data_IF_079236742714
#
_entry.id   IF_079236742714
#
_cell.length_a   1.000
_cell.length_b   1.000
_cell.length_c   1.000
_cell.angle_alpha   90.00
_cell.angle_beta   90.00
_cell.angle_gamma   90.00
#
_symmetry.space_group_name_H-M   'P 1'
#
loop_
_entity.id
_entity.type
_entity.pdbx_description
1 polymer ?
#
# COMPACT_ATOMS: atom_id res chain seq x y z
N UNK A 24 42.25 -1.14 -34.98
CA UNK A 24 41.60 -2.40 -34.62
C UNK A 24 42.12 -3.57 -35.44
N UNK A 25 41.69 -4.77 -35.07
CA UNK A 25 42.02 -5.97 -35.83
C UNK A 25 40.92 -6.23 -36.85
N UNK A 26 41.19 -7.10 -37.83
CA UNK A 26 40.24 -7.36 -38.91
C UNK A 26 38.90 -7.88 -38.39
N UNK A 27 38.95 -8.67 -37.32
CA UNK A 27 37.75 -9.23 -36.72
C UNK A 27 36.83 -8.13 -36.23
N UNK A 28 37.39 -7.22 -35.43
CA UNK A 28 36.62 -6.11 -34.89
C UNK A 28 36.16 -5.17 -36.00
N UNK A 29 36.91 -5.13 -37.09
CA UNK A 29 36.53 -4.32 -38.25
C UNK A 29 35.27 -4.85 -38.90
N UNK A 30 35.24 -6.17 -39.12
CA UNK A 30 34.09 -6.79 -39.74
C UNK A 30 32.87 -6.78 -38.83
N UNK A 31 33.13 -7.01 -37.54
CA UNK A 31 32.07 -6.96 -36.53
C UNK A 31 31.50 -5.56 -36.42
N UNK A 32 32.37 -4.55 -36.55
CA UNK A 32 31.93 -3.16 -36.50
C UNK A 32 31.04 -2.86 -37.69
N UNK A 33 31.45 -3.34 -38.87
CA UNK A 33 30.63 -3.15 -40.07
C UNK A 33 29.26 -3.77 -39.84
N UNK A 34 29.26 -4.96 -39.24
CA UNK A 34 28.02 -5.67 -38.97
C UNK A 34 27.11 -4.87 -38.05
N UNK A 35 27.65 -4.42 -36.93
CA UNK A 35 26.89 -3.63 -35.95
C UNK A 35 26.29 -2.38 -36.59
N UNK A 36 27.13 -1.63 -37.31
CA UNK A 36 26.69 -0.41 -37.97
C UNK A 36 25.53 -0.71 -38.91
N UNK A 37 25.68 -1.75 -39.73
CA UNK A 37 24.62 -2.13 -40.66
C UNK A 37 23.31 -2.48 -39.94
N UNK A 38 23.42 -3.26 -38.87
CA UNK A 38 22.26 -3.67 -38.07
C UNK A 38 21.50 -2.46 -37.54
N UNK A 39 22.26 -1.53 -36.95
CA UNK A 39 21.67 -0.33 -36.40
C UNK A 39 21.00 0.53 -37.47
N UNK A 40 21.69 0.68 -38.61
CA UNK A 40 21.16 1.47 -39.71
C UNK A 40 19.84 0.90 -40.23
N UNK A 41 19.79 -0.41 -40.38
CA UNK A 41 18.56 -1.08 -40.84
C UNK A 41 17.42 -0.85 -39.86
N UNK A 42 17.71 -1.04 -38.57
CA UNK A 42 16.68 -0.80 -37.54
C UNK A 42 16.19 0.65 -37.58
N UNK A 43 17.10 1.58 -37.81
CA UNK A 43 16.76 2.98 -37.92
C UNK A 43 15.84 3.22 -39.12
N UNK A 44 16.12 2.53 -40.22
CA UNK A 44 15.29 2.64 -41.41
C UNK A 44 13.86 2.16 -41.13
N UNK A 45 13.74 0.99 -40.50
CA UNK A 45 12.42 0.47 -40.14
C UNK A 45 11.66 1.43 -39.23
N UNK A 46 12.39 2.00 -38.27
CA UNK A 46 11.81 2.98 -37.34
C UNK A 46 11.26 4.17 -38.12
N UNK A 47 12.05 4.64 -39.08
CA UNK A 47 11.65 5.74 -39.95
C UNK A 47 10.37 5.39 -40.70
N UNK A 48 10.29 4.15 -41.18
CA UNK A 48 9.07 3.68 -41.85
C UNK A 48 7.86 3.79 -40.94
N UNK A 49 8.01 3.29 -39.72
CA UNK A 49 6.93 3.36 -38.74
C UNK A 49 6.46 4.79 -38.51
N UNK A 50 7.41 5.69 -38.27
CA UNK A 50 7.08 7.11 -38.09
C UNK A 50 6.34 7.70 -39.29
N UNK A 51 6.82 7.39 -40.50
CA UNK A 51 6.20 7.90 -41.72
C UNK A 51 4.76 7.41 -41.85
N UNK A 52 4.56 6.14 -41.55
CA UNK A 52 3.23 5.54 -41.58
C UNK A 52 2.29 6.16 -40.57
N UNK A 53 2.80 6.46 -39.39
CA UNK A 53 2.01 7.13 -38.35
C UNK A 53 1.57 8.50 -38.84
N UNK A 54 2.52 9.20 -39.47
CA UNK A 54 2.28 10.53 -40.03
C UNK A 54 1.14 10.47 -41.05
N UNK A 55 1.17 9.41 -41.85
CA UNK A 55 0.15 9.16 -42.86
C UNK A 55 -1.20 8.86 -42.21
N UNK A 56 -1.18 8.10 -41.13
CA UNK A 56 -2.39 7.75 -40.39
C UNK A 56 -3.07 8.99 -39.80
N UNK A 57 -2.29 9.86 -39.16
CA UNK A 57 -2.86 11.09 -38.60
C UNK A 57 -3.32 12.04 -39.71
N UNK A 58 -2.68 11.96 -40.87
CA UNK A 58 -3.11 12.77 -42.00
C UNK A 58 -4.47 12.28 -42.48
N UNK A 59 -4.64 10.96 -42.47
CA UNK A 59 -5.90 10.33 -42.82
C UNK A 59 -6.96 10.67 -41.78
N UNK A 60 -6.52 10.82 -40.53
CA UNK A 60 -7.41 11.16 -39.44
C UNK A 60 -7.97 12.56 -39.58
N UNK A 61 -7.09 13.52 -39.88
CA UNK A 61 -7.56 14.90 -40.09
C UNK A 61 -8.32 15.04 -41.40
N UNK A 62 -8.06 14.14 -42.35
CA UNK A 62 -8.77 14.16 -43.61
C UNK A 62 -10.24 13.80 -43.45
N UNK A 63 -10.60 13.34 -42.26
CA UNK A 63 -11.99 13.05 -41.92
C UNK A 63 -12.52 14.01 -40.86
N UNK A 64 -11.80 15.10 -40.62
CA UNK A 64 -12.25 16.13 -39.70
C UNK A 64 -12.01 15.86 -38.23
N UNK A 65 -10.89 15.22 -37.90
CA UNK A 65 -10.53 14.93 -36.51
C UNK A 65 -9.38 15.81 -36.03
N UNK A 66 -9.37 16.10 -34.74
CA UNK A 66 -8.30 16.90 -34.15
C UNK A 66 -7.10 16.01 -33.83
N UNK A 67 -6.04 16.17 -34.62
CA UNK A 67 -4.84 15.33 -34.51
C UNK A 67 -4.19 15.44 -33.13
N UNK A 68 -4.05 16.66 -32.63
CA UNK A 68 -3.46 16.90 -31.31
C UNK A 68 -4.24 16.16 -30.22
N UNK A 69 -5.56 16.28 -30.26
CA UNK A 69 -6.42 15.61 -29.29
C UNK A 69 -6.33 14.10 -29.41
N UNK A 70 -6.21 13.61 -30.64
CA UNK A 70 -6.03 12.18 -30.88
C UNK A 70 -4.74 11.68 -30.25
N UNK A 71 -3.67 12.44 -30.45
CA UNK A 71 -2.38 12.11 -29.84
C UNK A 71 -2.49 12.14 -28.32
N UNK A 72 -3.30 13.06 -27.81
CA UNK A 72 -3.55 13.14 -26.38
C UNK A 72 -4.26 11.89 -25.88
N UNK A 73 -5.23 11.42 -26.64
CA UNK A 73 -5.96 10.20 -26.30
C UNK A 73 -5.00 9.01 -26.28
N UNK A 74 -4.17 8.92 -27.30
CA UNK A 74 -3.18 7.84 -27.38
C UNK A 74 -2.21 7.89 -26.21
N UNK A 75 -1.72 9.08 -25.88
CA UNK A 75 -0.74 9.23 -24.81
C UNK A 75 -1.33 8.95 -23.43
N UNK A 76 -2.61 9.26 -23.23
CA UNK A 76 -3.23 9.06 -21.92
C UNK A 76 -3.77 7.64 -21.76
N UNK A 77 -3.80 6.89 -22.86
CA UNK A 77 -4.23 5.50 -22.81
C UNK A 77 -3.05 4.61 -22.48
N UNK A 78 -1.86 5.20 -22.45
CA UNK A 78 -0.65 4.49 -22.06
C UNK A 78 -0.49 4.56 -20.55
N UNK A 79 -1.06 5.61 -19.96
CA UNK A 79 -0.99 5.84 -18.52
C UNK A 79 -2.05 5.03 -17.79
N UNK A 80 -1.81 4.75 -16.51
CA UNK A 80 -2.80 4.06 -15.68
C UNK A 80 -4.04 4.94 -15.53
N UNK A 81 -5.21 4.35 -15.75
CA UNK A 81 -6.47 5.12 -15.75
C UNK A 81 -6.80 5.73 -14.39
N UNK A 82 -6.52 4.99 -13.32
CA UNK A 82 -6.83 5.46 -11.97
C UNK A 82 -5.96 6.68 -11.64
N UNK A 83 -4.69 6.60 -12.00
CA UNK A 83 -3.76 7.70 -11.75
C UNK A 83 -4.05 8.85 -12.71
N UNK A 84 -4.63 8.53 -13.86
CA UNK A 84 -5.01 9.56 -14.83
C UNK A 84 -6.18 10.40 -14.33
N UNK A 85 -7.24 9.73 -13.90
CA UNK A 85 -8.43 10.41 -13.40
C UNK A 85 -8.08 11.10 -12.07
N UNK A 86 -7.14 10.50 -11.34
CA UNK A 86 -6.62 11.09 -10.10
C UNK A 86 -5.90 12.41 -10.39
N UNK A 87 -4.94 12.38 -11.30
CA UNK A 87 -4.19 13.60 -11.65
C UNK A 87 -5.10 14.67 -12.24
N UNK A 88 -6.17 14.23 -12.89
CA UNK A 88 -7.17 15.15 -13.40
C UNK A 88 -7.92 15.79 -12.23
N UNK A 89 -8.21 14.98 -11.21
CA UNK A 89 -8.88 15.47 -10.01
C UNK A 89 -8.03 16.47 -9.22
N UNK A 90 -6.75 16.16 -9.04
CA UNK A 90 -5.82 17.08 -8.39
C UNK A 90 -5.69 18.37 -9.19
N UNK A 91 -5.54 18.23 -10.50
CA UNK A 91 -5.48 19.36 -11.41
C UNK A 91 -6.67 20.29 -11.21
N UNK A 92 -7.87 19.73 -11.30
CA UNK A 92 -9.10 20.48 -11.13
C UNK A 92 -9.19 21.12 -9.75
N UNK A 93 -8.76 20.37 -8.73
CA UNK A 93 -8.70 20.87 -7.36
C UNK A 93 -7.85 22.13 -7.25
N UNK A 94 -6.66 22.09 -7.85
CA UNK A 94 -5.74 23.22 -7.82
C UNK A 94 -6.28 24.41 -8.60
N UNK A 95 -6.85 24.12 -9.77
CA UNK A 95 -7.37 25.16 -10.64
C UNK A 95 -8.55 25.85 -9.98
N UNK A 96 -9.34 25.08 -9.23
CA UNK A 96 -10.48 25.65 -8.51
C UNK A 96 -9.97 26.41 -7.31
N UNK A 97 -8.88 25.91 -6.73
CA UNK A 97 -8.24 26.56 -5.58
C UNK A 97 -7.72 27.95 -5.95
N UNK A 98 -7.37 28.13 -7.22
CA UNK A 98 -6.86 29.43 -7.67
C UNK A 98 -7.82 30.11 -8.65
N UNK A 99 -8.93 29.43 -8.95
CA UNK A 99 -9.93 29.98 -9.85
C UNK A 99 -9.52 29.87 -11.32
N UNK B 24 41.41 32.99 -40.38
CA UNK B 24 40.54 34.16 -40.33
C UNK B 24 41.36 35.43 -40.12
N UNK B 25 40.69 36.57 -40.21
CA UNK B 25 41.33 37.85 -39.94
C UNK B 25 41.15 38.23 -38.47
N UNK B 26 41.92 39.20 -38.00
CA UNK B 26 41.88 39.60 -36.59
C UNK B 26 40.49 40.03 -36.16
N UNK B 27 39.77 40.67 -37.06
CA UNK B 27 38.43 41.15 -36.80
C UNK B 27 37.49 39.99 -36.48
N UNK B 28 37.47 38.99 -37.36
CA UNK B 28 36.61 37.82 -37.17
C UNK B 28 37.05 37.00 -35.96
N UNK B 29 38.33 37.06 -35.63
CA UNK B 29 38.84 36.37 -34.45
C UNK B 29 38.29 36.98 -33.18
N UNK B 30 38.35 38.31 -33.11
CA UNK B 30 37.87 39.03 -31.95
C UNK B 30 36.36 38.93 -31.82
N UNK B 31 35.68 39.02 -32.97
CA UNK B 31 34.23 38.87 -33.00
C UNK B 31 33.83 37.47 -32.57
N UNK B 32 34.61 36.47 -32.97
CA UNK B 32 34.31 35.10 -32.60
C UNK B 32 34.44 34.91 -31.09
N UNK B 33 35.53 35.45 -30.53
CA UNK B 33 35.72 35.38 -29.09
C UNK B 33 34.59 36.09 -28.34
N UNK B 34 34.18 37.24 -28.86
CA UNK B 34 33.11 38.03 -28.24
C UNK B 34 31.79 37.27 -28.23
N UNK B 35 31.41 36.76 -29.40
CA UNK B 35 30.17 36.00 -29.54
C UNK B 35 30.17 34.81 -28.59
N UNK B 36 31.26 34.03 -28.62
CA UNK B 36 31.35 32.86 -27.76
C UNK B 36 31.21 33.23 -26.29
N UNK B 37 31.92 34.25 -25.85
CA UNK B 37 31.84 34.69 -24.46
C UNK B 37 30.44 35.13 -24.05
N UNK B 38 29.82 35.98 -24.86
CA UNK B 38 28.47 36.46 -24.53
C UNK B 38 27.47 35.31 -24.46
N UNK B 39 27.54 34.40 -25.43
CA UNK B 39 26.65 33.25 -25.45
C UNK B 39 26.85 32.39 -24.20
N UNK B 40 28.10 32.18 -23.83
CA UNK B 40 28.41 31.39 -22.64
C UNK B 40 27.83 32.05 -21.38
N UNK B 41 27.97 33.37 -21.29
CA UNK B 41 27.42 34.11 -20.14
C UNK B 41 25.90 33.97 -20.06
N UNK B 42 25.23 34.16 -21.19
CA UNK B 42 23.78 34.04 -21.25
C UNK B 42 23.34 32.63 -20.87
N UNK B 43 24.11 31.63 -21.31
CA UNK B 43 23.83 30.24 -20.98
C UNK B 43 23.97 30.04 -19.47
N UNK B 44 24.96 30.69 -18.87
CA UNK B 44 25.15 30.62 -17.43
C UNK B 44 23.95 31.20 -16.68
N UNK B 45 23.52 32.39 -17.08
CA UNK B 45 22.36 33.01 -16.46
C UNK B 45 21.11 32.14 -16.60
N UNK B 46 20.95 31.59 -17.79
CA UNK B 46 19.84 30.69 -18.11
C UNK B 46 19.84 29.47 -17.19
N UNK B 47 21.01 28.85 -17.06
CA UNK B 47 21.20 27.70 -16.19
C UNK B 47 20.86 28.04 -14.76
N UNK B 48 21.31 29.22 -14.33
CA UNK B 48 20.99 29.72 -12.99
C UNK B 48 19.48 29.82 -12.77
N UNK B 49 18.79 30.41 -13.72
CA UNK B 49 17.34 30.52 -13.66
C UNK B 49 16.69 29.14 -13.54
N UNK B 50 17.13 28.21 -14.39
CA UNK B 50 16.63 26.84 -14.36
C UNK B 50 16.80 26.19 -12.99
N UNK B 51 17.98 26.38 -12.41
CA UNK B 51 18.30 25.82 -11.11
C UNK B 51 17.39 26.42 -10.04
N UNK B 52 17.12 27.73 -10.15
CA UNK B 52 16.23 28.41 -9.23
C UNK B 52 14.83 27.84 -9.31
N UNK B 53 14.41 27.54 -10.54
CA UNK B 53 13.10 26.93 -10.76
C UNK B 53 13.03 25.57 -10.08
N UNK B 54 14.10 24.80 -10.26
CA UNK B 54 14.21 23.47 -9.64
C UNK B 54 14.16 23.58 -8.11
N UNK B 55 14.74 24.66 -7.59
CA UNK B 55 14.71 24.93 -6.15
C UNK B 55 13.30 25.23 -5.67
N UNK B 56 12.59 26.01 -6.47
CA UNK B 56 11.20 26.36 -6.17
C UNK B 56 10.34 25.11 -6.15
N UNK B 57 10.49 24.25 -7.14
CA UNK B 57 9.75 23.01 -7.19
C UNK B 57 10.15 22.06 -6.06
N UNK B 58 11.40 22.19 -5.60
CA UNK B 58 11.88 21.36 -4.50
C UNK B 58 11.26 21.74 -3.16
N UNK B 59 11.17 23.04 -2.90
CA UNK B 59 10.51 23.49 -1.67
C UNK B 59 8.99 23.32 -1.80
N UNK B 60 8.49 23.40 -3.03
CA UNK B 60 7.07 23.22 -3.31
C UNK B 60 6.68 21.79 -2.94
N UNK B 61 7.53 20.85 -3.34
CA UNK B 61 7.35 19.45 -2.96
C UNK B 61 7.61 19.34 -1.46
N UNK B 62 8.41 20.28 -0.96
CA UNK B 62 8.69 20.38 0.46
C UNK B 62 7.49 20.86 1.27
N UNK B 63 6.45 21.30 0.58
CA UNK B 63 5.20 21.67 1.26
C UNK B 63 4.05 20.72 0.95
N UNK B 64 4.37 19.56 0.35
CA UNK B 64 3.37 18.54 0.09
C UNK B 64 2.52 18.77 -1.14
N UNK B 65 3.13 19.32 -2.19
CA UNK B 65 2.41 19.55 -3.44
C UNK B 65 2.88 18.59 -4.53
N UNK B 66 1.99 18.25 -5.45
CA UNK B 66 2.32 17.37 -6.56
C UNK B 66 3.00 18.15 -7.68
N UNK B 67 4.30 17.96 -7.83
CA UNK B 67 5.10 18.71 -8.79
C UNK B 67 4.64 18.49 -10.23
N UNK B 68 4.33 17.24 -10.59
CA UNK B 68 3.84 16.92 -11.93
C UNK B 68 2.58 17.73 -12.24
N UNK B 69 1.65 17.74 -11.30
CA UNK B 69 0.39 18.47 -11.46
C UNK B 69 0.65 19.97 -11.52
N UNK B 70 1.61 20.45 -10.74
CA UNK B 70 1.98 21.86 -10.78
C UNK B 70 2.49 22.24 -12.16
N UNK B 71 3.35 21.40 -12.72
CA UNK B 71 3.87 21.60 -14.07
C UNK B 71 2.74 21.55 -15.09
N UNK B 72 1.74 20.72 -14.81
CA UNK B 72 0.56 20.63 -15.66
C UNK B 72 -0.20 21.96 -15.65
N UNK B 73 -0.34 22.53 -14.46
CA UNK B 73 -1.01 23.82 -14.29
C UNK B 73 -0.26 24.91 -15.03
N UNK B 74 1.05 24.93 -14.87
CA UNK B 74 1.90 25.90 -15.56
C UNK B 74 1.75 25.74 -17.07
N UNK B 75 1.70 24.50 -17.54
CA UNK B 75 1.61 24.22 -18.96
C UNK B 75 0.27 24.65 -19.54
N UNK B 76 -0.81 24.51 -18.76
CA UNK B 76 -2.14 24.85 -19.25
C UNK B 76 -2.48 26.32 -19.02
N UNK B 77 -1.66 27.01 -18.24
CA UNK B 77 -1.90 28.44 -18.01
C UNK B 77 -1.22 29.26 -19.09
N UNK B 78 -0.41 28.61 -19.91
CA UNK B 78 0.23 29.27 -21.05
C UNK B 78 -0.65 29.16 -22.29
N UNK B 79 -1.50 28.14 -22.32
CA UNK B 79 -2.36 27.90 -23.46
C UNK B 79 -3.59 28.80 -23.46
N UNK B 80 -4.15 29.03 -24.64
CA UNK B 80 -5.38 29.79 -24.76
C UNK B 80 -6.52 29.04 -24.08
N UNK B 81 -7.27 29.74 -23.23
CA UNK B 81 -8.33 29.12 -22.44
C UNK B 81 -9.43 28.57 -23.35
N UNK B 82 -9.74 29.30 -24.41
CA UNK B 82 -10.81 28.89 -25.33
C UNK B 82 -10.41 27.61 -26.06
N UNK B 83 -9.18 27.56 -26.54
CA UNK B 83 -8.69 26.39 -27.25
C UNK B 83 -8.42 25.24 -26.29
N UNK B 84 -8.12 25.57 -25.03
CA UNK B 84 -7.90 24.55 -24.02
C UNK B 84 -9.20 23.84 -23.68
N UNK B 85 -10.22 24.64 -23.39
CA UNK B 85 -11.55 24.10 -23.05
C UNK B 85 -12.13 23.41 -24.27
N UNK B 86 -11.73 23.90 -25.45
CA UNK B 86 -12.10 23.24 -26.69
C UNK B 86 -11.53 21.84 -26.75
N UNK B 87 -10.22 21.75 -26.56
CA UNK B 87 -9.54 20.47 -26.61
C UNK B 87 -10.03 19.53 -25.52
N UNK B 88 -10.48 20.10 -24.39
CA UNK B 88 -11.06 19.32 -23.31
C UNK B 88 -12.43 18.77 -23.72
N UNK B 89 -13.23 19.60 -24.38
CA UNK B 89 -14.56 19.19 -24.84
C UNK B 89 -14.44 18.11 -25.91
N UNK B 90 -13.53 18.32 -26.86
CA UNK B 90 -13.26 17.36 -27.92
C UNK B 90 -12.74 16.05 -27.33
N UNK B 91 -11.82 16.16 -26.38
CA UNK B 91 -11.28 15.01 -25.66
C UNK B 91 -12.40 14.17 -25.03
N UNK B 92 -13.25 14.85 -24.25
CA UNK B 92 -14.36 14.21 -23.56
C UNK B 92 -15.29 13.51 -24.56
N UNK B 93 -15.54 14.24 -25.65
CA UNK B 93 -16.34 13.76 -26.76
C UNK B 93 -15.77 12.47 -27.35
N UNK B 94 -14.47 12.45 -27.57
CA UNK B 94 -13.78 11.30 -28.14
C UNK B 94 -13.80 10.11 -27.19
N UNK B 95 -13.58 10.37 -25.90
CA UNK B 95 -13.56 9.32 -24.90
C UNK B 95 -14.94 8.69 -24.74
N UNK B 96 -15.99 9.50 -24.84
CA UNK B 96 -17.35 8.99 -24.74
C UNK B 96 -17.77 8.27 -26.02
N UNK B 97 -17.27 8.76 -27.15
CA UNK B 97 -17.55 8.18 -28.47
C UNK B 97 -17.07 6.74 -28.63
N UNK B 98 -16.05 6.36 -27.86
CA UNK B 98 -15.48 5.02 -27.99
C UNK B 98 -15.78 4.15 -26.77
N UNK B 99 -16.45 4.73 -25.79
CA UNK B 99 -16.82 3.99 -24.59
C UNK B 99 -15.66 3.80 -23.63
N UNK B 100 -14.53 4.41 -23.95
CA UNK B 100 -13.34 4.27 -23.14
C UNK B 100 -13.14 5.48 -22.24
N UNK C 24 -11.99 -39.10 25.61
CA UNK C 24 -13.31 -38.56 25.95
C UNK C 24 -14.40 -39.59 25.75
N UNK C 25 -15.62 -39.24 26.16
CA UNK C 25 -16.77 -40.11 25.96
C UNK C 25 -17.50 -39.80 24.66
N UNK C 26 -18.37 -40.72 24.25
CA UNK C 26 -19.09 -40.59 22.98
C UNK C 26 -19.92 -39.32 22.91
N UNK C 27 -20.48 -38.92 24.06
CA UNK C 27 -21.31 -37.72 24.13
C UNK C 27 -20.50 -36.47 23.76
N UNK C 28 -19.37 -36.30 24.44
CA UNK C 28 -18.50 -35.15 24.21
C UNK C 28 -17.89 -35.21 22.81
N UNK C 29 -17.72 -36.43 22.29
CA UNK C 29 -17.20 -36.60 20.93
C UNK C 29 -18.22 -36.08 19.92
N UNK C 30 -19.48 -36.46 20.11
CA UNK C 30 -20.53 -36.04 19.21
C UNK C 30 -20.78 -34.55 19.28
N UNK C 31 -20.75 -34.01 20.50
CA UNK C 31 -20.91 -32.57 20.68
C UNK C 31 -19.74 -31.82 20.04
N UNK C 32 -18.54 -32.37 20.16
CA UNK C 32 -17.36 -31.76 19.57
C UNK C 32 -17.45 -31.75 18.05
N UNK C 33 -17.86 -32.88 17.49
CA UNK C 33 -18.04 -33.00 16.05
C UNK C 33 -19.08 -32.00 15.56
N UNK C 34 -20.16 -31.87 16.33
CA UNK C 34 -21.24 -30.94 15.97
C UNK C 34 -20.73 -29.50 15.94
N UNK C 35 -20.08 -29.09 17.02
CA UNK C 35 -19.54 -27.73 17.11
C UNK C 35 -18.58 -27.45 15.95
N UNK C 36 -17.63 -28.36 15.75
CA UNK C 36 -16.64 -28.23 14.69
C UNK C 36 -17.31 -28.10 13.31
N UNK C 37 -18.28 -28.96 13.03
CA UNK C 37 -18.98 -28.90 11.74
C UNK C 37 -19.71 -27.56 11.55
N UNK C 38 -20.41 -27.10 12.60
CA UNK C 38 -21.13 -25.83 12.53
C UNK C 38 -20.18 -24.68 12.23
N UNK C 39 -19.06 -24.66 12.94
CA UNK C 39 -18.04 -23.61 12.76
C UNK C 39 -17.49 -23.68 11.34
N UNK C 40 -17.22 -24.89 10.86
CA UNK C 40 -16.70 -25.09 9.51
C UNK C 40 -17.65 -24.58 8.44
N UNK C 41 -18.94 -24.87 8.59
CA UNK C 41 -19.94 -24.40 7.65
C UNK C 41 -19.98 -22.88 7.63
N UNK C 42 -20.00 -22.27 8.81
CA UNK C 42 -20.00 -20.82 8.91
C UNK C 42 -18.74 -20.21 8.27
N UNK C 43 -17.61 -20.88 8.45
CA UNK C 43 -16.35 -20.45 7.85
C UNK C 43 -16.39 -20.52 6.33
N UNK C 44 -17.02 -21.57 5.82
CA UNK C 44 -17.17 -21.74 4.37
C UNK C 44 -18.01 -20.61 3.79
N UNK C 45 -19.15 -20.34 4.42
CA UNK C 45 -20.01 -19.26 3.97
C UNK C 45 -19.29 -17.92 4.02
N UNK C 46 -18.54 -17.71 5.10
CA UNK C 46 -17.77 -16.49 5.28
C UNK C 46 -16.74 -16.28 4.17
N UNK C 47 -15.97 -17.31 3.86
CA UNK C 47 -14.98 -17.27 2.79
C UNK C 47 -15.63 -16.99 1.44
N UNK C 48 -16.75 -17.65 1.19
CA UNK C 48 -17.52 -17.46 -0.04
C UNK C 48 -17.91 -15.99 -0.19
N UNK C 49 -18.45 -15.43 0.88
CA UNK C 49 -18.81 -14.02 0.93
C UNK C 49 -17.60 -13.15 0.61
N UNK C 50 -16.47 -13.45 1.24
CA UNK C 50 -15.23 -12.72 0.98
C UNK C 50 -14.88 -12.73 -0.50
N UNK C 51 -15.03 -13.89 -1.14
CA UNK C 51 -14.79 -13.98 -2.57
C UNK C 51 -15.75 -13.10 -3.36
N UNK C 52 -17.02 -13.06 -2.96
CA UNK C 52 -17.98 -12.18 -3.64
C UNK C 52 -17.54 -10.73 -3.52
N UNK C 53 -17.05 -10.36 -2.34
CA UNK C 53 -16.57 -9.00 -2.12
C UNK C 53 -15.38 -8.68 -3.03
N UNK C 54 -14.41 -9.59 -3.10
CA UNK C 54 -13.25 -9.39 -3.96
C UNK C 54 -13.68 -9.27 -5.42
N UNK C 55 -14.69 -10.04 -5.81
CA UNK C 55 -15.23 -9.96 -7.17
C UNK C 55 -15.89 -8.61 -7.44
N UNK C 56 -16.60 -8.10 -6.44
CA UNK C 56 -17.25 -6.79 -6.53
C UNK C 56 -16.19 -5.72 -6.73
N UNK C 57 -15.11 -5.80 -5.94
CA UNK C 57 -14.01 -4.86 -6.07
C UNK C 57 -13.28 -5.04 -7.40
N UNK C 58 -13.35 -6.26 -7.94
CA UNK C 58 -12.75 -6.55 -9.23
C UNK C 58 -13.53 -5.88 -10.36
N UNK C 59 -14.85 -5.88 -10.24
CA UNK C 59 -15.71 -5.20 -11.19
C UNK C 59 -15.57 -3.68 -11.02
N UNK C 60 -15.33 -3.25 -9.78
CA UNK C 60 -15.14 -1.85 -9.46
C UNK C 60 -13.86 -1.32 -10.09
N UNK C 61 -12.79 -2.09 -9.95
CA UNK C 61 -11.52 -1.75 -10.57
C UNK C 61 -11.65 -1.90 -12.07
N UNK C 62 -12.57 -2.78 -12.48
CA UNK C 62 -12.91 -2.95 -13.88
C UNK C 62 -13.69 -1.76 -14.39
N UNK C 63 -14.12 -0.91 -13.45
CA UNK C 63 -14.82 0.32 -13.80
C UNK C 63 -13.98 1.56 -13.48
N UNK C 64 -12.71 1.35 -13.19
CA UNK C 64 -11.77 2.45 -12.97
C UNK C 64 -11.87 3.09 -11.59
N UNK C 65 -12.14 2.28 -10.57
CA UNK C 65 -12.21 2.80 -9.20
C UNK C 65 -11.03 2.34 -8.35
N UNK C 66 -10.65 3.17 -7.39
CA UNK C 66 -9.57 2.85 -6.47
C UNK C 66 -10.06 1.98 -5.31
N UNK C 67 -9.68 0.71 -5.33
CA UNK C 67 -10.15 -0.26 -4.35
C UNK C 67 -9.74 0.12 -2.91
N UNK C 68 -8.49 0.54 -2.74
CA UNK C 68 -7.97 0.95 -1.43
C UNK C 68 -8.81 2.06 -0.79
N UNK C 69 -9.09 3.10 -1.59
CA UNK C 69 -9.88 4.22 -1.13
C UNK C 69 -11.31 3.80 -0.81
N UNK C 70 -11.84 2.90 -1.63
CA UNK C 70 -13.18 2.36 -1.40
C UNK C 70 -13.26 1.63 -0.07
N UNK C 71 -12.26 0.78 0.21
CA UNK C 71 -12.21 0.08 1.49
C UNK C 71 -12.08 1.06 2.66
N UNK C 72 -11.34 2.14 2.43
CA UNK C 72 -11.20 3.16 3.45
C UNK C 72 -12.54 3.82 3.75
N UNK C 73 -13.31 4.09 2.69
CA UNK C 73 -14.64 4.67 2.84
C UNK C 73 -15.58 3.73 3.58
N UNK C 74 -15.55 2.45 3.19
CA UNK C 74 -16.39 1.43 3.81
C UNK C 74 -16.10 1.23 5.29
N UNK C 75 -14.84 1.24 5.68
CA UNK C 75 -14.48 0.97 7.07
C UNK C 75 -14.94 2.05 8.06
N UNK C 76 -14.99 3.31 7.61
CA UNK C 76 -15.35 4.41 8.50
C UNK C 76 -16.85 4.65 8.62
N UNK C 77 -17.65 3.97 7.80
CA UNK C 77 -19.09 4.14 7.83
C UNK C 77 -19.78 3.21 8.85
N UNK C 78 -19.00 2.34 9.47
CA UNK C 78 -19.53 1.45 10.50
C UNK C 78 -19.55 2.09 11.89
N UNK C 79 -18.68 3.07 12.10
CA UNK C 79 -18.57 3.73 13.40
C UNK C 79 -19.65 4.78 13.60
N UNK C 80 -19.92 5.11 14.86
CA UNK C 80 -20.89 6.15 15.20
C UNK C 80 -20.43 7.48 14.62
N UNK C 81 -21.35 8.16 13.95
CA UNK C 81 -21.03 9.38 13.20
C UNK C 81 -20.54 10.50 14.10
N UNK C 82 -21.15 10.64 15.27
CA UNK C 82 -20.80 11.70 16.21
C UNK C 82 -19.39 11.51 16.76
N UNK C 83 -19.08 10.29 17.16
CA UNK C 83 -17.76 10.00 17.72
C UNK C 83 -16.69 9.97 16.64
N UNK C 84 -17.08 9.63 15.42
CA UNK C 84 -16.16 9.62 14.29
C UNK C 84 -15.76 11.04 13.94
N UNK C 85 -16.76 11.92 13.81
CA UNK C 85 -16.50 13.32 13.50
C UNK C 85 -15.80 14.01 14.67
N UNK C 86 -16.07 13.51 15.88
CA UNK C 86 -15.38 14.00 17.07
C UNK C 86 -13.89 13.70 16.98
N UNK C 87 -13.56 12.43 16.79
CA UNK C 87 -12.16 12.02 16.69
C UNK C 87 -11.45 12.64 15.48
N UNK C 88 -12.21 12.92 14.41
CA UNK C 88 -11.66 13.59 13.25
C UNK C 88 -11.34 15.06 13.55
N UNK C 89 -12.23 15.70 14.30
CA UNK C 89 -12.05 17.10 14.70
C UNK C 89 -10.84 17.21 15.62
N UNK C 90 -10.74 16.27 16.56
CA UNK C 90 -9.59 16.19 17.45
C UNK C 90 -8.32 15.98 16.63
N UNK C 91 -8.40 15.09 15.65
CA UNK C 91 -7.29 14.82 14.73
C UNK C 91 -6.78 16.10 14.08
N UNK C 92 -7.67 16.84 13.43
CA UNK C 92 -7.30 18.09 12.79
C UNK C 92 -6.72 19.09 13.79
N UNK C 93 -7.33 19.13 14.97
CA UNK C 93 -6.85 19.99 16.06
C UNK C 93 -5.39 19.69 16.40
N UNK C 94 -5.06 18.41 16.54
CA UNK C 94 -3.68 18.00 16.85
C UNK C 94 -2.74 18.30 15.70
N UNK C 95 -3.21 18.04 14.47
CA UNK C 95 -2.41 18.24 13.27
C UNK C 95 -2.07 19.70 13.02
N UNK C 96 -2.97 20.60 13.42
CA UNK C 96 -2.75 22.03 13.22
C UNK C 96 -1.65 22.60 14.11
N UNK C 97 -1.52 22.05 15.31
CA UNK C 97 -0.47 22.50 16.23
C UNK C 97 0.92 22.26 15.65
N UNK C 98 1.04 21.25 14.81
CA UNK C 98 2.31 20.92 14.18
C UNK C 98 2.28 21.17 12.67
N UNK C 99 1.13 21.63 12.17
CA UNK C 99 0.97 21.93 10.76
C UNK C 99 0.77 20.68 9.92
N UNK D 24 19.75 -34.22 10.91
CA UNK D 24 20.97 -33.50 10.57
C UNK D 24 22.12 -33.89 11.49
N UNK D 25 23.30 -33.37 11.19
CA UNK D 25 24.49 -33.59 12.01
C UNK D 25 24.67 -32.49 13.05
N UNK D 26 25.58 -32.72 14.00
CA UNK D 26 25.80 -31.82 15.12
C UNK D 26 26.17 -30.40 14.68
N UNK D 27 26.85 -30.28 13.56
CA UNK D 27 27.27 -28.97 13.03
C UNK D 27 26.07 -28.07 12.73
N UNK D 28 25.12 -28.60 11.95
CA UNK D 28 23.93 -27.86 11.58
C UNK D 28 23.06 -27.58 12.81
N UNK D 29 23.16 -28.47 13.79
CA UNK D 29 22.47 -28.30 15.07
C UNK D 29 23.04 -27.09 15.79
N UNK D 30 24.36 -26.97 15.77
CA UNK D 30 25.05 -25.86 16.39
C UNK D 30 24.70 -24.58 15.68
N UNK D 31 24.58 -24.67 14.36
CA UNK D 31 24.16 -23.52 13.56
C UNK D 31 22.75 -23.09 13.99
N UNK D 32 21.93 -24.09 14.28
CA UNK D 32 20.56 -23.89 14.75
C UNK D 32 20.47 -23.22 16.12
N UNK D 33 21.37 -23.59 17.02
CA UNK D 33 21.38 -23.10 18.40
C UNK D 33 21.44 -21.57 18.54
N UNK D 34 22.25 -20.93 17.72
CA UNK D 34 22.41 -19.46 17.78
C UNK D 34 21.14 -18.68 17.46
N UNK D 35 20.51 -19.05 16.35
CA UNK D 35 19.32 -18.38 15.84
C UNK D 35 18.19 -18.26 16.86
N UNK D 36 17.84 -19.38 17.48
CA UNK D 36 16.74 -19.38 18.46
C UNK D 36 16.99 -18.40 19.60
N UNK D 37 18.18 -18.48 20.18
CA UNK D 37 18.53 -17.60 21.30
C UNK D 37 18.53 -16.12 20.89
N UNK D 38 19.19 -15.80 19.77
CA UNK D 38 19.25 -14.41 19.33
C UNK D 38 17.85 -13.85 19.03
N UNK D 39 17.02 -14.64 18.34
CA UNK D 39 15.66 -14.21 18.03
C UNK D 39 14.86 -13.98 19.30
N UNK D 40 14.99 -14.88 20.27
CA UNK D 40 14.28 -14.72 21.55
C UNK D 40 14.71 -13.43 22.24
N UNK D 41 16.01 -13.17 22.23
CA UNK D 41 16.56 -11.95 22.83
C UNK D 41 16.00 -10.70 22.14
N UNK D 42 16.02 -10.69 20.81
CA UNK D 42 15.50 -9.57 20.04
C UNK D 42 14.01 -9.33 20.29
N UNK D 43 13.25 -10.42 20.41
CA UNK D 43 11.82 -10.32 20.71
C UNK D 43 11.59 -9.71 22.10
N UNK D 44 12.42 -10.12 23.05
CA UNK D 44 12.35 -9.56 24.40
C UNK D 44 12.64 -8.07 24.37
N UNK D 45 13.68 -7.69 23.63
CA UNK D 45 14.03 -6.29 23.47
C UNK D 45 12.88 -5.49 22.86
N UNK D 46 12.25 -6.07 21.85
CA UNK D 46 11.11 -5.46 21.18
C UNK D 46 9.98 -5.20 22.17
N UNK D 47 9.66 -6.23 22.96
CA UNK D 47 8.62 -6.10 23.98
C UNK D 47 8.98 -4.99 24.98
N UNK D 48 10.25 -4.94 25.38
CA UNK D 48 10.73 -3.91 26.31
C UNK D 48 10.52 -2.51 25.74
N UNK D 49 10.92 -2.29 24.48
CA UNK D 49 10.69 -0.99 23.83
C UNK D 49 9.20 -0.65 23.80
N UNK D 50 8.39 -1.65 23.43
CA UNK D 50 6.94 -1.48 23.39
C UNK D 50 6.40 -1.00 24.74
N UNK D 51 6.94 -1.55 25.83
CA UNK D 51 6.53 -1.13 27.16
C UNK D 51 6.83 0.35 27.39
N UNK D 52 8.00 0.79 26.94
CA UNK D 52 8.40 2.19 27.04
C UNK D 52 7.47 3.10 26.24
N UNK D 53 7.08 2.62 25.06
CA UNK D 53 6.16 3.35 24.18
C UNK D 53 4.83 3.53 24.89
N UNK D 54 4.36 2.44 25.49
CA UNK D 54 3.11 2.46 26.25
C UNK D 54 3.23 3.43 27.41
N UNK D 55 4.42 3.53 28.00
CA UNK D 55 4.63 4.49 29.10
C UNK D 55 4.48 5.92 28.58
N UNK D 56 5.02 6.16 27.38
CA UNK D 56 4.90 7.47 26.75
C UNK D 56 3.43 7.83 26.51
N UNK D 57 2.68 6.87 25.96
CA UNK D 57 1.25 7.09 25.72
C UNK D 57 0.46 7.23 27.01
N UNK D 58 0.95 6.60 28.07
CA UNK D 58 0.33 6.66 29.38
C UNK D 58 0.49 8.06 29.97
N UNK D 59 1.66 8.65 29.75
CA UNK D 59 1.89 10.02 30.18
C UNK D 59 1.06 10.95 29.29
N UNK D 60 0.87 10.54 28.04
CA UNK D 60 0.10 11.33 27.09
C UNK D 60 -1.37 11.44 27.48
N UNK D 61 -2.01 10.31 27.81
CA UNK D 61 -3.38 10.38 28.31
C UNK D 61 -3.39 10.95 29.72
N UNK D 62 -2.26 10.79 30.42
CA UNK D 62 -2.10 11.36 31.74
C UNK D 62 -2.01 12.87 31.68
N UNK D 63 -1.88 13.39 30.46
CA UNK D 63 -1.89 14.83 30.25
C UNK D 63 -3.15 15.27 29.50
N UNK D 64 -4.12 14.37 29.40
CA UNK D 64 -5.41 14.68 28.80
C UNK D 64 -5.46 14.68 27.28
N UNK D 65 -4.70 13.77 26.66
CA UNK D 65 -4.70 13.66 25.20
C UNK D 65 -5.39 12.39 24.72
N UNK D 66 -5.98 12.46 23.53
CA UNK D 66 -6.64 11.30 22.94
C UNK D 66 -5.61 10.40 22.25
N UNK D 67 -5.34 9.26 22.87
CA UNK D 67 -4.33 8.31 22.41
C UNK D 67 -4.64 7.74 21.03
N UNK D 68 -5.91 7.39 20.78
CA UNK D 68 -6.31 6.84 19.49
C UNK D 68 -5.95 7.81 18.37
N UNK D 69 -6.26 9.08 18.60
CA UNK D 69 -5.96 10.16 17.66
C UNK D 69 -4.45 10.33 17.51
N UNK D 70 -3.73 10.18 18.61
CA UNK D 70 -2.27 10.26 18.58
C UNK D 70 -1.67 9.18 17.70
N UNK D 71 -2.15 7.95 17.86
CA UNK D 71 -1.73 6.83 17.02
C UNK D 71 -2.11 7.08 15.57
N UNK D 72 -3.23 7.77 15.36
CA UNK D 72 -3.62 8.15 14.01
C UNK D 72 -2.58 9.09 13.41
N UNK D 73 -2.14 10.05 14.21
CA UNK D 73 -1.13 11.01 13.79
C UNK D 73 0.20 10.31 13.48
N UNK D 74 0.62 9.42 14.38
CA UNK D 74 1.85 8.66 14.20
C UNK D 74 1.78 7.80 12.95
N UNK D 75 0.63 7.18 12.73
CA UNK D 75 0.42 6.29 11.60
C UNK D 75 0.42 7.04 10.27
N UNK D 76 -0.10 8.26 10.27
CA UNK D 76 -0.16 9.03 9.03
C UNK D 76 1.12 9.84 8.81
N UNK D 77 1.98 9.90 9.82
CA UNK D 77 3.25 10.60 9.69
C UNK D 77 4.35 9.67 9.16
N UNK D 78 4.01 8.40 9.00
CA UNK D 78 4.96 7.44 8.43
C UNK D 78 4.86 7.49 6.92
N UNK D 79 3.69 7.89 6.42
CA UNK D 79 3.43 7.97 5.00
C UNK D 79 3.98 9.25 4.37
N UNK D 80 4.22 9.19 3.06
CA UNK D 80 4.66 10.35 2.28
C UNK D 80 3.61 11.44 2.27
N UNK D 81 4.05 12.68 2.47
CA UNK D 81 3.17 13.83 2.59
C UNK D 81 2.34 14.05 1.33
N UNK D 82 2.99 13.85 0.17
CA UNK D 82 2.35 14.04 -1.12
C UNK D 82 1.29 12.97 -1.36
N UNK D 83 1.63 11.73 -1.03
CA UNK D 83 0.72 10.61 -1.22
C UNK D 83 -0.40 10.62 -0.19
N UNK D 84 -0.12 11.19 0.98
CA UNK D 84 -1.15 11.31 2.01
C UNK D 84 -2.18 12.32 1.55
N UNK D 85 -1.72 13.48 1.11
CA UNK D 85 -2.64 14.52 0.64
C UNK D 85 -3.34 14.04 -0.64
N UNK D 86 -2.67 13.18 -1.40
CA UNK D 86 -3.24 12.53 -2.58
C UNK D 86 -4.44 11.64 -2.26
N UNK D 87 -4.23 10.65 -1.40
CA UNK D 87 -5.32 9.74 -1.04
C UNK D 87 -6.41 10.50 -0.30
N UNK D 88 -6.03 11.57 0.39
CA UNK D 88 -7.00 12.43 1.06
C UNK D 88 -7.86 13.17 0.04
N UNK D 89 -7.23 13.61 -1.04
CA UNK D 89 -7.94 14.29 -2.12
C UNK D 89 -8.92 13.36 -2.83
N UNK D 90 -8.48 12.14 -3.13
CA UNK D 90 -9.36 11.15 -3.73
C UNK D 90 -10.54 10.82 -2.80
N UNK D 91 -10.20 10.63 -1.53
CA UNK D 91 -11.19 10.39 -0.49
C UNK D 91 -12.25 11.50 -0.49
N UNK D 92 -11.79 12.74 -0.45
CA UNK D 92 -12.67 13.91 -0.46
C UNK D 92 -13.55 13.92 -1.69
N UNK D 93 -12.97 13.58 -2.85
CA UNK D 93 -13.74 13.48 -4.08
C UNK D 93 -14.89 12.46 -3.96
N UNK D 94 -14.58 11.28 -3.45
CA UNK D 94 -15.60 10.24 -3.32
C UNK D 94 -16.68 10.57 -2.30
N UNK D 95 -16.26 11.11 -1.15
CA UNK D 95 -17.19 11.47 -0.08
C UNK D 95 -18.10 12.62 -0.50
N UNK D 96 -17.55 13.56 -1.27
CA UNK D 96 -18.34 14.69 -1.73
C UNK D 96 -19.28 14.27 -2.85
N UNK D 97 -18.86 13.28 -3.64
CA UNK D 97 -19.68 12.75 -4.72
C UNK D 97 -20.99 12.16 -4.19
N UNK D 98 -20.96 11.68 -2.95
CA UNK D 98 -22.14 11.08 -2.33
C UNK D 98 -22.65 11.96 -1.18
N UNK E 24 -18.23 15.43 -10.79
CA UNK E 24 -18.45 14.19 -11.53
C UNK E 24 -19.82 14.19 -12.21
N UNK E 25 -20.07 13.18 -13.03
CA UNK E 25 -21.37 13.04 -13.67
C UNK E 25 -22.32 12.16 -12.85
N UNK E 26 -23.60 12.24 -13.17
CA UNK E 26 -24.63 11.49 -12.43
C UNK E 26 -24.42 9.98 -12.51
N UNK E 27 -23.93 9.52 -13.66
CA UNK E 27 -23.74 8.09 -13.90
C UNK E 27 -22.73 7.44 -12.94
N UNK E 28 -21.54 8.03 -12.86
CA UNK E 28 -20.50 7.48 -11.99
C UNK E 28 -20.90 7.61 -10.52
N UNK E 29 -21.70 8.63 -10.22
CA UNK E 29 -22.20 8.84 -8.87
C UNK E 29 -23.16 7.70 -8.49
N UNK E 30 -24.06 7.37 -9.40
CA UNK E 30 -25.03 6.31 -9.17
C UNK E 30 -24.37 4.95 -9.09
N UNK E 31 -23.40 4.72 -9.96
CA UNK E 31 -22.64 3.46 -9.94
C UNK E 31 -21.88 3.33 -8.63
N UNK E 32 -21.33 4.45 -8.16
CA UNK E 32 -20.58 4.46 -6.91
C UNK E 32 -21.50 4.14 -5.74
N UNK E 33 -22.68 4.76 -5.74
CA UNK E 33 -23.67 4.52 -4.70
C UNK E 33 -24.07 3.05 -4.68
N UNK E 34 -24.25 2.48 -5.87
CA UNK E 34 -24.63 1.08 -6.00
C UNK E 34 -23.56 0.17 -5.40
N UNK E 35 -22.31 0.39 -5.82
CA UNK E 35 -21.19 -0.40 -5.31
C UNK E 35 -21.11 -0.32 -3.79
N UNK E 36 -21.14 0.90 -3.26
CA UNK E 36 -21.05 1.13 -1.82
C UNK E 36 -22.17 0.40 -1.08
N UNK E 37 -23.41 0.52 -1.58
CA UNK E 37 -24.53 -0.15 -0.94
C UNK E 37 -24.35 -1.67 -0.92
N UNK E 38 -23.95 -2.24 -2.06
CA UNK E 38 -23.75 -3.68 -2.14
C UNK E 38 -22.69 -4.15 -1.15
N UNK E 39 -21.58 -3.41 -1.10
CA UNK E 39 -20.49 -3.75 -0.19
C UNK E 39 -20.95 -3.67 1.26
N UNK E 40 -21.72 -2.63 1.58
CA UNK E 40 -22.24 -2.47 2.93
C UNK E 40 -23.16 -3.62 3.33
N UNK E 41 -24.03 -4.04 2.42
CA UNK E 41 -24.92 -5.16 2.67
C UNK E 41 -24.12 -6.44 2.94
N UNK E 42 -23.12 -6.69 2.10
CA UNK E 42 -22.25 -7.84 2.27
C UNK E 42 -21.53 -7.79 3.63
N UNK E 43 -21.12 -6.59 4.04
CA UNK E 43 -20.49 -6.38 5.33
C UNK E 43 -21.44 -6.71 6.47
N UNK E 44 -22.70 -6.33 6.31
CA UNK E 44 -23.72 -6.64 7.32
C UNK E 44 -23.88 -8.14 7.47
N UNK E 45 -24.02 -8.83 6.33
CA UNK E 45 -24.14 -10.29 6.36
C UNK E 45 -22.92 -10.96 6.99
N UNK E 46 -21.74 -10.47 6.64
CA UNK E 46 -20.50 -11.00 7.20
C UNK E 46 -20.47 -10.84 8.71
N UNK E 47 -20.80 -9.64 9.19
CA UNK E 47 -20.84 -9.36 10.62
C UNK E 47 -21.82 -10.29 11.34
N UNK E 48 -22.98 -10.48 10.74
CA UNK E 48 -23.98 -11.40 11.29
C UNK E 48 -23.42 -12.80 11.43
N UNK E 49 -22.79 -13.29 10.37
CA UNK E 49 -22.15 -14.60 10.40
C UNK E 49 -21.10 -14.70 11.52
N UNK E 50 -20.25 -13.69 11.61
CA UNK E 50 -19.22 -13.63 12.66
C UNK E 50 -19.86 -13.73 14.04
N UNK E 51 -20.97 -13.02 14.20
CA UNK E 51 -21.72 -13.05 15.46
C UNK E 51 -22.23 -14.46 15.74
N UNK E 52 -22.69 -15.14 14.70
CA UNK E 52 -23.13 -16.52 14.84
C UNK E 52 -21.99 -17.42 15.29
N UNK E 53 -20.81 -17.22 14.72
CA UNK E 53 -19.63 -17.99 15.09
C UNK E 53 -19.27 -17.77 16.55
N UNK E 54 -19.26 -16.51 16.97
CA UNK E 54 -18.96 -16.16 18.36
C UNK E 54 -19.99 -16.80 19.30
N UNK E 55 -21.24 -16.85 18.88
CA UNK E 55 -22.28 -17.50 19.67
C UNK E 55 -22.04 -19.01 19.77
N UNK E 56 -21.61 -19.61 18.67
CA UNK E 56 -21.31 -21.03 18.64
C UNK E 56 -20.17 -21.36 19.61
N UNK E 57 -19.11 -20.56 19.57
CA UNK E 57 -17.99 -20.73 20.48
C UNK E 57 -18.39 -20.42 21.93
N UNK E 58 -19.39 -19.56 22.09
CA UNK E 58 -19.90 -19.23 23.42
C UNK E 58 -20.65 -20.41 24.03
N UNK E 59 -21.43 -21.11 23.20
CA UNK E 59 -22.11 -22.31 23.64
C UNK E 59 -21.11 -23.44 23.85
N UNK E 60 -20.05 -23.41 23.04
CA UNK E 60 -19.00 -24.42 23.12
C UNK E 60 -18.25 -24.32 24.45
N UNK E 61 -17.90 -23.10 24.83
CA UNK E 61 -17.27 -22.87 26.13
C UNK E 61 -18.32 -23.08 27.22
N UNK E 62 -19.58 -22.89 26.85
CA UNK E 62 -20.70 -23.15 27.74
C UNK E 62 -20.90 -24.63 27.95
N UNK E 63 -20.19 -25.44 27.15
CA UNK E 63 -20.24 -26.89 27.30
C UNK E 63 -18.91 -27.43 27.83
N UNK E 64 -18.05 -26.54 28.31
CA UNK E 64 -16.80 -26.93 28.92
C UNK E 64 -15.69 -27.24 27.93
N UNK E 65 -15.66 -26.50 26.82
CA UNK E 65 -14.62 -26.68 25.81
C UNK E 65 -13.65 -25.51 25.79
N UNK E 66 -12.41 -25.79 25.42
CA UNK E 66 -11.37 -24.77 25.32
C UNK E 66 -11.48 -24.08 23.96
N UNK E 67 -11.94 -22.82 23.98
CA UNK E 67 -12.20 -22.07 22.75
C UNK E 67 -10.94 -21.91 21.89
N UNK E 68 -9.83 -21.57 22.53
CA UNK E 68 -8.56 -21.41 21.81
C UNK E 68 -8.17 -22.69 21.07
N UNK E 69 -8.29 -23.81 21.77
CA UNK E 69 -7.97 -25.11 21.18
C UNK E 69 -8.94 -25.45 20.06
N UNK E 70 -10.21 -25.08 20.23
CA UNK E 70 -11.21 -25.29 19.19
C UNK E 70 -10.84 -24.53 17.92
N UNK E 71 -10.46 -23.26 18.08
CA UNK E 71 -10.03 -22.44 16.96
C UNK E 71 -8.78 -23.03 16.33
N UNK E 72 -7.93 -23.63 17.16
CA UNK E 72 -6.71 -24.28 16.69
C UNK E 72 -7.07 -25.46 15.79
N UNK E 73 -8.04 -26.26 16.22
CA UNK E 73 -8.51 -27.40 15.46
C UNK E 73 -9.11 -26.96 14.13
N UNK E 74 -9.97 -25.93 14.19
CA UNK E 74 -10.61 -25.41 12.99
C UNK E 74 -9.57 -24.88 11.99
N UNK E 75 -8.57 -24.17 12.48
CA UNK E 75 -7.56 -23.59 11.59
C UNK E 75 -6.68 -24.70 11.00
N UNK E 76 -6.49 -25.77 11.77
CA UNK E 76 -5.60 -26.86 11.34
C UNK E 76 -6.32 -27.84 10.43
N UNK E 77 -7.64 -27.74 10.36
CA UNK E 77 -8.43 -28.62 9.50
C UNK E 77 -8.57 -28.05 8.09
N UNK E 78 -8.11 -26.82 7.89
CA UNK E 78 -8.14 -26.21 6.57
C UNK E 78 -6.91 -26.53 5.74
N UNK E 79 -5.80 -26.86 6.41
CA UNK E 79 -4.55 -27.15 5.73
C UNK E 79 -4.51 -28.58 5.19
N UNK E 80 -3.71 -28.81 4.15
CA UNK E 80 -3.51 -30.15 3.62
C UNK E 80 -2.83 -31.02 4.67
N UNK E 81 -3.40 -32.18 4.94
CA UNK E 81 -2.91 -33.04 6.03
C UNK E 81 -1.52 -33.63 5.79
N UNK E 82 -1.21 -34.02 4.56
CA UNK E 82 0.07 -34.65 4.26
C UNK E 82 1.23 -33.67 4.43
N UNK E 83 1.06 -32.47 3.89
CA UNK E 83 2.11 -31.45 3.97
C UNK E 83 2.18 -30.91 5.38
N UNK E 84 1.06 -30.95 6.08
CA UNK E 84 1.00 -30.49 7.47
C UNK E 84 1.79 -31.43 8.37
N UNK E 85 1.55 -32.73 8.25
CA UNK E 85 2.25 -33.73 9.05
C UNK E 85 3.73 -33.82 8.66
N UNK E 86 4.02 -33.56 7.39
CA UNK E 86 5.40 -33.50 6.90
C UNK E 86 6.12 -32.34 7.61
N UNK E 87 5.51 -31.16 7.54
CA UNK E 87 6.05 -29.97 8.18
C UNK E 87 6.14 -30.15 9.70
N UNK E 88 5.27 -30.99 10.24
CA UNK E 88 5.30 -31.34 11.65
C UNK E 88 6.53 -32.19 11.97
N UNK E 89 6.86 -33.09 11.05
CA UNK E 89 8.05 -33.92 11.22
C UNK E 89 9.28 -33.03 11.20
N UNK E 90 9.30 -32.08 10.27
CA UNK E 90 10.38 -31.09 10.22
C UNK E 90 10.45 -30.28 11.52
N UNK E 91 9.27 -29.89 12.00
CA UNK E 91 9.14 -29.18 13.26
C UNK E 91 9.83 -29.92 14.38
N UNK E 92 9.50 -31.20 14.52
CA UNK E 92 10.12 -32.02 15.55
C UNK E 92 11.64 -32.09 15.30
N UNK E 93 12.06 -32.19 14.04
CA UNK E 93 13.50 -32.23 13.76
C UNK E 93 14.17 -31.02 14.39
N UNK E 94 13.57 -29.85 14.23
CA UNK E 94 14.12 -28.63 14.84
C UNK E 94 14.03 -28.63 16.37
N UNK E 95 12.91 -29.08 16.93
CA UNK E 95 12.72 -29.06 18.38
C UNK E 95 13.65 -30.02 19.13
N UNK E 96 13.88 -31.19 18.52
CA UNK E 96 14.75 -32.22 19.07
C UNK E 96 16.22 -31.85 18.86
N UNK E 97 16.50 -31.17 17.76
CA UNK E 97 17.87 -30.74 17.49
C UNK E 97 18.39 -29.82 18.60
N UNK E 98 17.47 -29.11 19.25
CA UNK E 98 17.83 -28.21 20.33
C UNK E 98 17.31 -28.72 21.68
N UNK E 99 16.62 -29.84 21.66
CA UNK E 99 16.08 -30.44 22.87
C UNK E 99 14.83 -29.75 23.36
N UNK F 24 -6.01 24.75 21.06
CA UNK F 24 -5.31 24.49 22.31
C UNK F 24 -4.42 25.65 22.73
N UNK F 25 -3.83 25.51 23.91
CA UNK F 25 -2.90 26.51 24.43
C UNK F 25 -1.46 26.15 24.03
N UNK F 26 -0.56 27.13 24.15
CA UNK F 26 0.83 26.94 23.75
C UNK F 26 1.48 25.79 24.53
N UNK F 27 1.08 25.66 25.79
CA UNK F 27 1.59 24.61 26.65
C UNK F 27 1.25 23.24 26.08
N UNK F 28 -0.03 23.03 25.78
CA UNK F 28 -0.48 21.76 25.22
C UNK F 28 0.09 21.55 23.83
N UNK F 29 0.40 22.64 23.14
CA UNK F 29 1.02 22.54 21.82
C UNK F 29 2.42 21.96 21.94
N UNK F 30 3.20 22.48 22.89
CA UNK F 30 4.56 22.01 23.10
C UNK F 30 4.55 20.59 23.64
N UNK F 31 3.62 20.30 24.52
CA UNK F 31 3.46 18.96 25.07
C UNK F 31 3.11 17.98 23.95
N UNK F 32 2.26 18.43 23.02
CA UNK F 32 1.87 17.59 21.89
C UNK F 32 3.04 17.30 20.98
N UNK F 33 3.84 18.32 20.68
CA UNK F 33 5.02 18.16 19.84
C UNK F 33 5.98 17.17 20.48
N UNK F 34 6.14 17.31 21.80
CA UNK F 34 7.03 16.45 22.57
C UNK F 34 6.57 15.00 22.51
N UNK F 35 5.29 14.78 22.81
CA UNK F 35 4.71 13.44 22.78
C UNK F 35 4.87 12.78 21.41
N UNK F 36 4.48 13.51 20.36
CA UNK F 36 4.55 12.97 19.00
C UNK F 36 5.98 12.56 18.61
N UNK F 37 6.95 13.47 18.84
CA UNK F 37 8.34 13.16 18.51
C UNK F 37 8.85 11.96 19.33
N UNK F 38 8.51 11.97 20.61
CA UNK F 38 8.92 10.93 21.54
C UNK F 38 8.45 9.57 21.08
N UNK F 39 7.19 9.49 20.66
CA UNK F 39 6.62 8.26 20.15
C UNK F 39 7.30 7.84 18.84
N UNK F 40 7.52 8.81 17.96
CA UNK F 40 8.12 8.54 16.66
C UNK F 40 9.53 7.94 16.74
N UNK F 41 10.36 8.45 17.64
CA UNK F 41 11.72 7.91 17.79
C UNK F 41 11.68 6.43 18.18
N UNK F 42 10.83 6.12 19.17
CA UNK F 42 10.63 4.75 19.62
C UNK F 42 10.11 3.87 18.48
N UNK F 43 9.25 4.44 17.64
CA UNK F 43 8.74 3.74 16.47
C UNK F 43 9.88 3.40 15.51
N UNK F 44 10.83 4.34 15.37
CA UNK F 44 12.00 4.13 14.53
C UNK F 44 12.83 2.96 15.06
N UNK F 45 13.09 2.97 16.37
CA UNK F 45 13.84 1.88 16.99
C UNK F 45 13.16 0.53 16.80
N UNK F 46 11.83 0.53 16.96
CA UNK F 46 11.01 -0.66 16.77
C UNK F 46 11.14 -1.22 15.35
N UNK F 47 11.01 -0.33 14.37
CA UNK F 47 11.16 -0.72 12.97
C UNK F 47 12.54 -1.31 12.71
N UNK F 48 13.55 -0.67 13.27
CA UNK F 48 14.94 -1.12 13.14
C UNK F 48 15.09 -2.55 13.66
N UNK F 49 14.58 -2.79 14.87
CA UNK F 49 14.62 -4.13 15.44
C UNK F 49 13.94 -5.14 14.53
N UNK F 50 12.75 -4.80 14.03
CA UNK F 50 12.05 -5.67 13.10
C UNK F 50 12.92 -6.02 11.90
N UNK F 51 13.63 -5.02 11.37
CA UNK F 51 14.53 -5.22 10.24
C UNK F 51 15.62 -6.21 10.59
N UNK F 52 16.17 -6.05 11.80
CA UNK F 52 17.20 -6.97 12.27
C UNK F 52 16.67 -8.40 12.36
N UNK F 53 15.45 -8.56 12.87
CA UNK F 53 14.85 -9.88 12.97
C UNK F 53 14.64 -10.54 11.61
N UNK F 54 14.05 -9.81 10.66
CA UNK F 54 13.87 -10.40 9.34
C UNK F 54 15.20 -10.72 8.65
N UNK F 55 16.21 -9.90 8.87
CA UNK F 55 17.52 -10.22 8.30
C UNK F 55 18.15 -11.45 8.96
N UNK F 56 17.97 -11.60 10.27
CA UNK F 56 18.48 -12.78 10.97
C UNK F 56 17.81 -14.03 10.40
N UNK F 57 16.49 -13.97 10.23
CA UNK F 57 15.77 -15.08 9.62
C UNK F 57 16.19 -15.26 8.17
N UNK F 58 16.65 -14.19 7.53
CA UNK F 58 17.14 -14.24 6.17
C UNK F 58 18.45 -15.03 6.15
N UNK F 59 19.24 -14.89 7.20
CA UNK F 59 20.47 -15.67 7.36
C UNK F 59 20.13 -17.13 7.64
N UNK F 60 19.01 -17.32 8.34
CA UNK F 60 18.53 -18.66 8.69
C UNK F 60 18.14 -19.42 7.43
N UNK F 61 17.39 -18.75 6.56
CA UNK F 61 17.02 -19.32 5.27
C UNK F 61 18.26 -19.40 4.39
N UNK F 62 19.22 -18.51 4.65
CA UNK F 62 20.49 -18.50 3.96
C UNK F 62 21.38 -19.66 4.35
N UNK F 63 20.98 -20.39 5.39
CA UNK F 63 21.72 -21.58 5.79
C UNK F 63 20.92 -22.85 5.53
N UNK F 64 19.84 -22.73 4.77
CA UNK F 64 19.04 -23.87 4.37
C UNK F 64 18.10 -24.37 5.44
N UNK F 65 17.58 -23.45 6.24
CA UNK F 65 16.63 -23.80 7.30
C UNK F 65 15.23 -23.31 6.97
N UNK F 66 14.22 -24.02 7.47
CA UNK F 66 12.83 -23.63 7.25
C UNK F 66 12.44 -22.56 8.26
N UNK F 67 12.31 -21.33 7.77
CA UNK F 67 12.02 -20.17 8.62
C UNK F 67 10.68 -20.27 9.33
N UNK F 68 9.64 -20.75 8.64
CA UNK F 68 8.32 -20.91 9.25
C UNK F 68 8.41 -21.79 10.49
N UNK F 69 9.14 -22.89 10.37
CA UNK F 69 9.34 -23.83 11.47
C UNK F 69 10.11 -23.15 12.61
N UNK F 70 11.09 -22.35 12.25
CA UNK F 70 11.88 -21.60 13.22
C UNK F 70 11.01 -20.64 14.02
N UNK F 71 10.16 -19.90 13.31
CA UNK F 71 9.21 -18.98 13.92
C UNK F 71 8.25 -19.73 14.81
N UNK F 72 7.90 -20.95 14.41
CA UNK F 72 7.04 -21.80 15.22
C UNK F 72 7.73 -22.17 16.53
N UNK F 73 9.01 -22.54 16.44
CA UNK F 73 9.79 -22.89 17.61
C UNK F 73 9.93 -21.71 18.56
N UNK F 74 10.27 -20.56 18.02
CA UNK F 74 10.40 -19.34 18.80
C UNK F 74 9.07 -18.98 19.46
N UNK F 75 7.99 -19.15 18.70
CA UNK F 75 6.65 -18.81 19.17
C UNK F 75 6.19 -19.72 20.29
N UNK F 76 6.59 -20.99 20.25
CA UNK F 76 6.20 -21.93 21.30
C UNK F 76 7.19 -21.94 22.46
N UNK F 77 8.36 -21.32 22.28
CA UNK F 77 9.37 -21.29 23.34
C UNK F 77 9.21 -20.09 24.28
N UNK F 78 8.31 -19.18 23.94
CA UNK F 78 8.02 -18.03 24.80
C UNK F 78 6.95 -18.39 25.83
N UNK F 79 6.15 -19.40 25.48
CA UNK F 79 5.06 -19.83 26.34
C UNK F 79 5.58 -20.72 27.46
N UNK F 80 4.80 -20.80 28.55
CA UNK F 80 5.15 -21.67 29.67
C UNK F 80 5.13 -23.12 29.21
N UNK F 81 6.18 -23.86 29.53
CA UNK F 81 6.34 -25.23 29.06
C UNK F 81 5.25 -26.16 29.58
N UNK F 82 4.85 -25.97 30.83
CA UNK F 82 3.81 -26.80 31.43
C UNK F 82 2.49 -26.55 30.74
N UNK F 83 2.17 -25.28 30.52
CA UNK F 83 0.93 -24.89 29.86
C UNK F 83 0.99 -25.18 28.37
N UNK F 84 2.19 -25.18 27.81
CA UNK F 84 2.39 -25.52 26.40
C UNK F 84 2.08 -26.99 26.17
N UNK F 85 2.68 -27.85 26.99
CA UNK F 85 2.45 -29.28 26.90
C UNK F 85 1.01 -29.61 27.29
N UNK F 86 0.44 -28.79 28.16
CA UNK F 86 -0.97 -28.91 28.53
C UNK F 86 -1.89 -28.67 27.35
N UNK F 87 -1.76 -27.51 26.71
CA UNK F 87 -2.59 -27.17 25.55
C UNK F 87 -2.33 -28.10 24.38
N UNK F 88 -1.11 -28.61 24.28
CA UNK F 88 -0.76 -29.58 23.25
C UNK F 88 -1.46 -30.91 23.53
N UNK F 89 -1.52 -31.27 24.80
CA UNK F 89 -2.18 -32.49 25.23
C UNK F 89 -3.69 -32.41 24.95
N UNK F 90 -4.29 -31.27 25.26
CA UNK F 90 -5.70 -31.05 24.95
C UNK F 90 -5.94 -31.13 23.44
N UNK F 91 -5.07 -30.46 22.68
CA UNK F 91 -5.11 -30.50 21.22
C UNK F 91 -5.12 -31.93 20.70
N UNK F 92 -4.14 -32.72 21.12
CA UNK F 92 -4.02 -34.12 20.72
C UNK F 92 -5.27 -34.90 21.13
N UNK F 93 -5.78 -34.63 22.32
CA UNK F 93 -7.01 -35.25 22.79
C UNK F 93 -8.17 -35.01 21.84
N UNK F 94 -8.35 -33.76 21.43
CA UNK F 94 -9.43 -33.41 20.51
C UNK F 94 -9.24 -34.02 19.12
N UNK F 95 -8.00 -33.98 18.63
CA UNK F 95 -7.69 -34.51 17.30
C UNK F 95 -7.88 -36.03 17.27
N UNK F 96 -7.56 -36.69 18.37
CA UNK F 96 -7.71 -38.13 18.48
C UNK F 96 -9.19 -38.50 18.64
N UNK F 97 -9.93 -37.62 19.31
CA UNK F 97 -11.37 -37.82 19.49
C UNK F 97 -12.10 -37.89 18.15
N UNK F 98 -11.54 -37.22 17.15
CA UNK F 98 -12.12 -37.20 15.81
C UNK F 98 -11.24 -37.94 14.82
#
# INVERSE_FOLDING_TARGET
MHHHHHHHHPDLGTGSENLYFQGLNSTAQGQLKSIIERVERLEVEKAEIMEQIKEVYAEAKGNGFDVKVLKKVVRIRKQDRAKRQEEDAILDLYLSAIGEI
MHHHHHHHHPDLGTGSENLYFQGLNSTAQGQLKSIIERVERLEVEKAEIMEQIKEVYAEAKGNGFDVKVLKKVVRIRKQDRAKRQEEDAILDLYLSAIGEI
MHHHHHHHHPDLGTGSENLYFQGLNSTAQGQLKSIIERVERLEVEKAEIMEQIKEVYAEAKGNGFDVKVLKKVVRIRKQDRAKRQEEDAILDLYLSAIGEI
MHHHHHHHHPDLGTGSENLYFQGLNSTAQGQLKSIIERVERLEVEKAEIMEQIKEVYAEAKGNGFDVKVLKKVVRIRKQDRAKRQEEDAILDLYLSAIGEI
MHHHHHHHHPDLGTGSENLYFQGLNSTAQGQLKSIIERVERLEVEKAEIMEQIKEVYAEAKGNGFDVKVLKKVVRIRKQDRAKRQEEDAILDLYLSAIGEI
MHHHHHHHHPDLGTGSENLYFQGLNSTAQGQLKSIIERVERLEVEKAEIMEQIKEVYAEAKGNGFDVKVLKKVVRIRKQDRAKRQEEDAILDLYLSAIGEI
#
